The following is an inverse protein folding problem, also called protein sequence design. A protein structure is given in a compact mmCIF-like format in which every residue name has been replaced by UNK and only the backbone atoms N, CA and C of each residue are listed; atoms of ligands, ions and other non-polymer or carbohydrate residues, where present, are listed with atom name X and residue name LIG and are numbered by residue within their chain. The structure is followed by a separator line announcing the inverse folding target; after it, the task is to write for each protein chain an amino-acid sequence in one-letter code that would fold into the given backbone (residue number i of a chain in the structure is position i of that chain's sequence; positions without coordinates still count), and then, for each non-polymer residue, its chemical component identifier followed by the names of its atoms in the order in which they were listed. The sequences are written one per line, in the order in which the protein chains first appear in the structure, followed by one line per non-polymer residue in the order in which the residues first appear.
data_IF_421708832750
#
_entry.id   IF_421708832750
#
_cell.length_a   1.000
_cell.length_b   1.000
_cell.length_c   1.000
_cell.angle_alpha   90.00
_cell.angle_beta   90.00
_cell.angle_gamma   90.00
#
_symmetry.space_group_name_H-M   'P 1'
#
loop_
_entity.id
_entity.type
_entity.pdbx_description
1 polymer ?
#
# COMPACT_ATOMS: atom_id res chain seq x y z
N UNK A 1 9.08 -6.24 -6.24
CA UNK A 1 7.99 -6.49 -6.98
C UNK A 1 9.06 -7.21 -7.91
N UNK A 2 9.32 -8.18 -7.82
CA UNK A 2 10.27 -9.17 -8.72
C UNK A 2 9.22 -9.91 -8.90
N UNK A 3 7.76 -9.69 -9.87
CA UNK A 3 7.12 -10.62 -10.41
C UNK A 3 6.14 -11.87 -10.58
N UNK A 4 6.07 -11.98 -9.09
CA UNK A 4 5.16 -13.26 -8.86
C UNK A 4 4.42 -12.76 -7.64
N UNK A 5 4.33 -11.57 -7.51
CA UNK A 5 2.96 -11.14 -6.16
C UNK A 5 2.88 -9.80 -6.53
N UNK A 6 1.59 -9.65 -7.67
CA UNK A 6 0.91 -8.19 -8.10
C UNK A 6 0.54 -7.39 -6.83
N UNK A 7 0.72 -6.43 -7.02
CA UNK A 7 0.15 -5.19 -6.23
C UNK A 7 -0.94 -5.87 -5.51
N UNK A 8 -2.26 -5.89 -5.82
CA UNK A 8 -3.52 -6.39 -5.80
C UNK A 8 -3.56 -7.36 -4.61
N UNK A 9 -2.36 -8.56 -5.18
CA UNK A 9 -2.30 -9.58 -3.58
C UNK A 9 -1.82 -9.35 -2.93
N UNK A 10 -1.03 -8.59 -2.82
CA UNK A 10 -0.06 -7.83 -1.66
C UNK A 10 -0.70 -7.05 -0.74
N UNK A 11 -1.91 -6.15 -1.22
CA UNK A 11 -2.70 -5.73 -0.63
C UNK A 11 -3.94 -6.49 -0.20
N UNK A 12 -4.38 -7.47 -0.55
CA UNK A 12 -5.22 -8.46 0.03
C UNK A 12 -4.92 -9.29 1.13
N UNK A 13 -3.86 -9.19 1.22
CA UNK A 13 -2.77 -10.00 2.12
C UNK A 13 -3.38 -10.28 3.29
N UNK A 14 -3.86 -11.55 3.69
CA UNK A 14 -3.79 -11.86 5.15
C UNK A 14 -3.15 -11.22 6.46
N UNK A 15 -3.20 -11.46 7.66
CA UNK A 15 -2.10 -11.03 8.43
C UNK A 15 -0.84 -11.82 8.37
N UNK A 16 -1.14 -13.17 7.94
CA UNK A 16 0.21 -14.08 8.41
C UNK A 16 0.98 -13.72 6.90
N UNK A 17 0.59 -12.81 6.15
CA UNK A 17 1.19 -13.11 4.85
C UNK A 17 1.64 -11.12 4.40
N UNK A 18 1.29 -10.08 5.39
CA UNK A 18 1.84 -8.73 5.31
C UNK A 18 3.18 -8.71 5.60
N UNK A 19 3.97 -8.33 4.74
CA UNK A 19 5.54 -8.03 4.87
C UNK A 19 5.77 -7.20 5.52
N UNK A 20 6.47 -6.72 6.62
CA UNK A 20 7.22 -5.84 7.39
C UNK A 20 7.71 -4.33 6.55
N UNK A 21 7.88 -5.15 5.24
CA UNK A 21 8.64 -4.32 4.79
C UNK A 21 8.36 -4.29 3.06
N UNK A 22 8.29 -2.97 2.47
CA UNK A 22 7.75 -3.40 1.21
C UNK A 22 8.65 -2.65 0.13
N UNK A 23 9.49 -3.24 -0.89
CA UNK A 23 10.55 -2.67 -1.23
C UNK A 23 10.48 -3.38 -3.10
N UNK A 24 10.48 -2.50 -4.12
CA UNK A 24 10.58 -2.90 -5.58
C UNK A 24 11.65 -4.01 -5.68
N UNK A 25 12.66 -4.22 -4.82
CA UNK A 25 13.83 -5.11 -4.53
C UNK A 25 14.75 -4.71 -3.85
N UNK A 26 15.91 -5.35 -3.51
CA UNK A 26 16.85 -5.64 -2.59
C UNK A 26 17.77 -4.57 -2.55
N UNK A 27 17.77 -3.74 -3.16
CA UNK A 27 18.91 -2.41 -3.28
C UNK A 27 17.90 -1.30 -2.26
N UNK A 28 16.41 -1.69 -2.54
CA UNK A 28 15.59 -0.71 -1.23
C UNK A 28 16.01 -0.84 0.41
N UNK A 29 16.62 -2.20 0.54
CA UNK A 29 16.75 -2.51 1.50
C UNK A 29 18.50 -1.63 2.49
N UNK A 30 18.79 -0.89 1.35
CA UNK A 30 19.90 -0.15 1.64
C UNK A 30 19.82 1.91 2.25
N UNK A 31 18.10 1.93 2.08
CA UNK A 31 17.69 2.94 2.26
C UNK A 31 16.52 2.57 3.17
N UNK A 32 16.46 3.70 4.15
CA UNK A 32 15.07 3.80 5.47
C UNK A 32 14.51 3.83 4.74
N UNK A 33 12.97 2.88 5.28
CA UNK A 33 11.93 2.82 4.19
C UNK A 33 11.10 4.24 4.91
N UNK A 34 10.99 4.68 4.32
CA UNK A 34 10.18 6.24 4.82
C UNK A 34 9.04 5.98 5.54
N UNK A 35 8.33 6.30 6.70
CA UNK A 35 7.62 5.99 7.81
C UNK A 35 6.47 6.54 6.95
N UNK A 36 5.63 5.20 7.54
CA UNK A 36 3.82 5.83 7.02
C UNK A 36 3.77 6.04 8.06
N UNK A 37 2.83 7.88 7.85
CA UNK A 37 2.15 7.94 9.07
C UNK A 37 0.47 8.17 8.76
N UNK A 38 -0.32 8.60 10.01
CA UNK A 38 -1.25 9.12 9.70
C UNK A 38 -1.94 7.19 10.39
N UNK A 39 -3.66 7.08 10.36
CA UNK A 39 -4.50 6.51 10.70
C UNK A 39 -6.00 6.23 9.53
N UNK A 40 -7.13 5.39 10.08
CA UNK A 40 -7.93 4.98 9.34
C UNK A 40 -9.14 6.14 9.07
N UNK A 41 -9.08 7.37 9.87
CA UNK A 41 -10.03 8.51 10.09
C UNK A 41 -9.57 9.37 8.99
N UNK A 42 -7.68 9.57 9.04
CA UNK A 42 -7.29 10.67 8.43
C UNK A 42 -6.77 10.03 6.96
N UNK A 43 -6.51 8.79 6.88
CA UNK A 43 -5.98 8.40 5.65
C UNK A 43 -4.27 8.09 6.37
N UNK A 44 -3.55 7.19 5.57
CA UNK A 44 -2.03 6.87 5.24
C UNK A 44 -1.29 7.48 4.38
N UNK A 45 -0.09 8.05 5.03
CA UNK A 45 0.89 8.76 4.27
C UNK A 45 2.09 8.55 4.35
N UNK A 46 2.44 8.49 2.98
CA UNK A 46 4.11 8.13 2.62
C UNK A 46 5.00 8.31 1.62
N UNK A 47 5.83 9.24 1.65
CA UNK A 47 6.20 10.21 0.59
C UNK A 47 5.43 11.60 0.43
N UNK A 48 4.98 11.52 -0.56
CA UNK A 48 3.59 12.42 -1.06
C UNK A 48 2.77 12.13 -1.49
N UNK A 49 2.79 10.48 -1.11
CA UNK A 49 1.53 10.56 -1.40
C UNK A 49 0.33 10.07 0.15
N UNK A 50 -0.87 9.39 -0.07
CA UNK A 50 -1.88 9.83 0.81
C UNK A 50 -2.89 8.62 0.35
N UNK A 51 -2.85 7.21 0.96
CA UNK A 51 -3.90 6.29 0.59
C UNK A 51 -5.36 6.15 2.11
N UNK A 52 -6.40 6.09 1.61
CA UNK A 52 -7.50 5.74 2.13
C UNK A 52 -8.12 4.49 1.62
N UNK A 53 -9.14 4.09 2.64
CA UNK A 53 -9.76 3.37 2.49
C UNK A 53 -11.14 3.57 2.29
N UNK A 54 -11.58 3.57 1.40
CA UNK A 54 -13.29 3.90 1.11
C UNK A 54 -14.29 2.56 1.18
N UNK A 55 -15.35 3.55 1.18
CA UNK A 55 -16.40 1.95 1.10
C UNK A 55 -16.50 1.03 0.24
N UNK A 56 -16.00 0.65 -1.05
CA UNK A 56 -15.76 -0.42 -1.87
C UNK A 56 -14.75 -0.33 -2.33
N UNK A 57 -14.00 0.88 -2.46
CA UNK A 57 -12.35 0.60 -3.24
C UNK A 57 -11.39 1.77 -2.50
N UNK A 58 -10.37 1.79 -2.76
CA UNK A 58 -8.98 2.03 -1.94
C UNK A 58 -8.61 3.50 -3.23
N UNK A 59 -8.39 4.56 -2.24
CA UNK A 59 -8.02 5.99 -3.11
C UNK A 59 -6.69 6.35 -2.93
N UNK A 60 -6.03 6.55 -3.49
CA UNK A 60 -4.52 7.29 -3.46
C UNK A 60 -4.83 8.39 -4.36
N UNK A 61 -3.98 9.91 -3.97
CA UNK A 61 -3.97 11.09 -3.68
C UNK A 61 -2.51 11.02 -3.23
N UNK A 62 -2.21 12.20 -4.05
CA UNK A 62 -0.57 12.97 -4.06
C UNK A 62 -0.22 12.17 -5.16
N UNK A 63 1.22 12.86 -5.28
CA UNK A 63 2.76 12.35 -6.29
C UNK A 63 3.98 12.21 -5.47
N UNK A 64 4.95 11.41 -6.66
CA UNK A 64 6.16 11.04 -6.01
C UNK A 64 6.37 9.78 -6.20
N UNK A 65 7.14 8.94 -5.57
CA UNK A 65 8.02 7.54 -5.81
C UNK A 65 6.63 6.58 -5.79
N UNK A 66 6.69 5.99 -6.53
CA UNK A 66 5.35 4.87 -6.59
C UNK A 66 5.54 3.85 -5.63
N UNK A 67 6.45 3.40 -5.10
CA UNK A 67 7.02 2.43 -3.98
C UNK A 67 6.32 3.75 -2.82
N UNK A 68 6.35 4.42 -2.57
CA UNK A 68 5.91 5.34 -1.57
C UNK A 68 4.33 5.33 -1.07
N UNK A 69 3.53 5.28 -3.10
CA UNK A 69 2.03 5.12 -2.84
C UNK A 69 1.47 3.95 -2.56
N UNK A 70 2.39 3.36 -2.51
CA UNK A 70 2.34 1.35 -2.39
C UNK A 70 2.00 0.81 -1.07
N UNK A 71 3.36 1.42 -0.54
CA UNK A 71 3.25 1.23 1.03
C UNK A 71 2.19 2.33 2.08
N UNK A 72 1.44 3.63 1.01
CA UNK A 72 0.62 3.85 2.05
C UNK A 72 -0.60 3.13 1.65
N UNK A 73 -0.71 2.84 0.52
CA UNK A 73 -1.67 1.44 0.31
C UNK A 73 -2.15 -0.02 1.02
N UNK A 74 -0.87 -0.25 1.25
CA UNK A 74 -0.68 -1.59 2.35
C UNK A 74 -1.34 -1.22 3.65
N UNK A 75 -0.69 0.11 3.96
CA UNK A 75 -1.64 0.41 5.47
C UNK A 75 -2.98 0.81 5.23
N UNK A 76 -3.54 1.65 4.38
CA UNK A 76 -5.16 1.63 4.20
C UNK A 76 -5.67 0.27 3.73
N UNK A 77 -4.99 -0.47 3.24
CA UNK A 77 -5.90 -1.85 2.88
C UNK A 77 -5.92 -2.80 4.19
N UNK A 78 -4.51 -3.09 4.79
CA UNK A 78 -4.19 -3.85 5.80
C UNK A 78 -5.34 -3.55 7.04
N UNK A 79 -5.59 -1.94 7.42
CA UNK A 79 -6.40 -1.60 8.51
C UNK A 79 -8.08 -1.96 8.12
N UNK A 80 -8.10 -1.58 6.74
CA UNK A 80 -9.67 -1.77 6.64
C UNK A 80 -9.72 -3.54 6.32
N UNK A 81 -8.94 -4.24 6.19
CA UNK A 81 -9.01 -5.76 6.18
C UNK A 81 -9.28 -6.07 7.13
N UNK A 82 -8.61 -5.84 8.03
CA UNK A 82 -8.30 -6.52 9.62
C UNK A 82 -7.10 -7.86 9.26
N UNK A 83 -8.27 -8.88 10.26
CA UNK A 83 -7.82 -9.91 10.56
C UNK A 83 -8.11 -10.88 8.63
N UNK A 84 -8.74 -10.65 8.30
CA UNK A 84 -9.36 -11.20 6.99
C UNK A 84 -8.96 -10.77 5.74
N UNK A 85 -8.11 -9.82 5.63
CA UNK A 85 -7.75 -9.27 4.86
C UNK A 85 -8.20 -8.41 3.44
N UNK A 86 -8.33 -7.57 2.64
CA UNK A 86 -8.94 -6.26 2.23
C UNK A 86 -9.27 -7.05 1.04
N UNK A 87 -10.79 -6.89 0.80
CA UNK A 87 -11.20 -6.70 -0.32
C UNK A 87 -11.62 -5.96 -1.07
N UNK A 88 -11.66 -4.61 -0.90
CA UNK A 88 -11.54 -3.44 -1.51
C UNK A 88 -10.93 -3.21 -3.05
N UNK A 89 -11.38 -2.69 -3.96
CA UNK A 89 -11.24 -2.66 -5.59
C UNK A 89 -9.69 -1.46 -5.12
N UNK A 90 -8.34 -1.87 -5.71
CA UNK A 90 -7.30 -1.65 -6.03
C UNK A 90 -7.08 -1.16 -7.25
N UNK A 91 -7.76 -1.34 -7.76
CA UNK A 91 -7.45 -1.12 -9.49
C UNK A 91 -7.19 0.26 -9.93
N UNK A 92 -7.70 0.90 -9.45
CA UNK A 92 -7.51 2.62 -9.61
C UNK A 92 -6.53 3.51 -8.87
N UNK A 93 -6.25 2.79 -7.79
CA UNK A 93 -4.90 2.98 -7.13
C UNK A 93 -4.14 2.64 -7.91
N UNK A 94 -3.62 1.10 -7.79
CA UNK A 94 -2.51 0.65 -8.90
C UNK A 94 -1.82 1.39 -9.67
N UNK A 95 -3.20 1.47 -10.78
CA UNK A 95 -3.32 2.38 -11.93
C UNK A 95 -2.28 3.61 -11.82
N UNK A 96 -2.62 4.63 -10.52
CA UNK A 96 -2.41 5.81 -10.53
C UNK A 96 -0.78 5.04 -10.47
N UNK A 97 -0.25 4.22 -9.84
CA UNK A 97 1.73 3.88 -9.51
C UNK A 97 1.93 3.87 -10.81
N UNK A 98 1.42 3.17 -11.21
CA UNK A 98 2.11 2.62 -12.65
C UNK A 98 2.94 1.56 -12.77
N UNK A 99 2.35 0.73 -12.04
CA UNK A 99 2.98 -0.62 -11.10
C UNK A 99 2.31 -1.74 -12.36
#
# INVERSE_FOLDING_TARGET
LTGVTDGAQLLAAPPQHRPTYVDADLRGLLTGQPEVTGGADDGFRCGGWTATAGEERLELAGDGSPLDGLRALCAAAWTAGGEQGCALDSGKALARLGL
#
